data_IF_289965937366
#
_entry.id   IF_289965937366
#
_cell.length_a   1.000
_cell.length_b   1.000
_cell.length_c   1.000
_cell.angle_alpha   90.00
_cell.angle_beta   90.00
_cell.angle_gamma   90.00
#
_symmetry.space_group_name_H-M   'P 1'
#
loop_
_entity.id
_entity.type
_entity.pdbx_description
1 polymer ?
#
# COMPACT_ATOMS: atom_id res chain seq x y z
N UNK A 1 -5.03 0.35 -25.99
CA UNK A 1 -4.13 -0.10 -24.63
C UNK A 1 -4.96 -0.99 -23.43
N UNK A 2 -4.28 -1.89 -23.59
CA UNK A 2 -5.55 -3.10 -22.31
C UNK A 2 -4.62 -3.35 -21.05
N UNK A 3 -5.12 -3.17 -20.57
CA UNK A 3 -4.90 -3.00 -18.66
C UNK A 3 -5.82 -4.01 -18.32
N UNK A 4 -4.91 -4.75 -17.31
CA UNK A 4 -4.85 -5.64 -16.48
C UNK A 4 -4.98 -4.77 -14.71
N UNK A 5 -6.42 -5.35 -13.83
CA UNK A 5 -6.50 -5.07 -12.56
C UNK A 5 -6.62 -6.17 -11.92
N UNK A 6 -5.85 -5.97 -10.75
CA UNK A 6 -5.76 -7.19 -10.02
C UNK A 6 -5.81 -7.29 -8.69
N UNK A 7 -6.83 -7.83 -7.90
CA UNK A 7 -6.87 -7.53 -6.48
C UNK A 7 -6.63 -8.77 -5.51
N UNK A 8 -5.58 -8.98 -5.25
CA UNK A 8 -5.47 -10.10 -3.94
C UNK A 8 -6.31 -10.43 -3.06
N UNK A 9 -7.57 -11.12 -2.52
CA UNK A 9 -8.27 -11.04 -1.61
C UNK A 9 -8.10 -12.54 -0.58
N UNK A 10 -7.46 -11.97 0.72
CA UNK A 10 -7.45 -12.82 1.88
C UNK A 10 -8.45 -13.59 2.27
N UNK A 11 -8.47 -15.05 2.14
CA UNK A 11 -9.50 -15.71 2.70
C UNK A 11 -10.31 -15.44 4.02
N UNK A 12 -10.35 -14.64 4.85
CA UNK A 12 -11.42 -13.87 5.68
C UNK A 12 -11.56 -12.62 5.38
N UNK A 13 -11.34 -12.34 3.99
CA UNK A 13 -12.04 -10.31 3.66
C UNK A 13 -13.94 -10.88 3.53
N UNK A 14 -15.02 -10.00 3.95
CA UNK A 14 -15.76 -10.22 4.09
C UNK A 14 -16.65 -9.81 2.75
N UNK A 15 -17.42 -10.94 2.01
CA UNK A 15 -18.17 -10.95 0.69
C UNK A 15 -18.77 -9.84 0.44
N UNK A 16 -19.79 -9.27 1.65
CA UNK A 16 -20.10 -7.70 1.04
C UNK A 16 -18.98 -6.85 0.78
N UNK A 17 -17.88 -6.85 1.78
CA UNK A 17 -16.83 -5.72 1.18
C UNK A 17 -15.66 -5.93 -0.45
N UNK A 18 -15.97 -7.62 -0.91
CA UNK A 18 -15.90 -7.75 -2.38
C UNK A 18 -16.34 -7.24 -3.13
N UNK A 19 -18.01 -7.48 -2.85
CA UNK A 19 -18.76 -6.92 -4.02
C UNK A 19 -18.86 -5.77 -4.04
N UNK A 20 -18.53 -4.90 -3.21
CA UNK A 20 -18.77 -3.06 -3.23
C UNK A 20 -17.34 -3.28 -3.60
N UNK A 21 -16.66 -3.80 -3.53
CA UNK A 21 -14.76 -3.36 -4.57
C UNK A 21 -15.29 -3.44 -6.10
N UNK A 22 -16.34 -4.63 -6.29
CA UNK A 22 -16.23 -5.30 -7.59
C UNK A 22 -17.15 -3.94 -8.36
N UNK A 23 -18.10 -3.81 -7.68
CA UNK A 23 -19.29 -2.75 -8.03
C UNK A 23 -18.26 -1.00 -8.37
N UNK A 24 -17.34 -1.02 -7.08
CA UNK A 24 -16.89 0.33 -7.60
C UNK A 24 -15.78 0.21 -8.67
N UNK A 25 -14.84 -0.46 -8.82
CA UNK A 25 -13.77 -0.75 -9.95
C UNK A 25 -14.72 -1.06 -11.60
N UNK A 26 -15.60 -1.51 -11.77
CA UNK A 26 -16.28 -1.26 -12.97
C UNK A 26 -16.75 -0.21 -13.24
N UNK A 27 -17.53 0.57 -12.14
CA UNK A 27 -17.69 2.33 -12.25
C UNK A 27 -16.44 3.55 -12.44
N UNK A 28 -15.64 2.57 -12.57
CA UNK A 28 -14.16 3.64 -12.86
C UNK A 28 -13.91 4.22 -14.74
N UNK A 29 -13.85 5.32 -14.77
CA UNK A 29 -13.85 5.30 -16.32
C UNK A 29 -12.13 4.81 -16.68
N UNK A 30 -12.60 4.33 -17.71
CA UNK A 30 -11.25 3.54 -18.65
C UNK A 30 -11.12 4.04 -19.98
N UNK A 31 -11.99 5.32 -20.53
CA UNK A 31 -12.44 5.55 -21.90
C UNK A 31 -12.25 4.21 -22.73
N UNK A 32 -11.30 4.16 -24.09
CA UNK A 32 -11.07 3.59 -25.29
C UNK A 32 -10.14 1.86 -24.28
N UNK A 33 -9.49 2.41 -23.38
CA UNK A 33 -9.31 0.89 -23.06
C UNK A 33 -9.48 -0.20 -22.68
N UNK A 34 -9.11 -1.65 -23.29
CA UNK A 34 -10.30 -2.70 -23.20
C UNK A 34 -8.95 -3.35 -21.34
N UNK A 35 -10.15 -3.41 -20.58
CA UNK A 35 -9.30 -3.43 -19.52
C UNK A 35 -10.15 -5.12 -18.79
N UNK A 36 -9.35 -6.16 -18.27
CA UNK A 36 -9.59 -6.76 -16.96
C UNK A 36 -9.60 -6.77 -16.01
N UNK A 37 -10.80 -6.90 -15.03
CA UNK A 37 -10.51 -6.78 -13.56
C UNK A 37 -10.64 -8.61 -13.10
N UNK A 38 -9.67 -9.13 -12.10
CA UNK A 38 -9.00 -10.01 -11.84
C UNK A 38 -9.15 -10.23 -10.69
N UNK A 39 -9.85 -11.11 -9.46
CA UNK A 39 -9.73 -11.14 -8.11
C UNK A 39 -9.04 -12.51 -8.11
N UNK A 40 -8.14 -12.63 -7.04
CA UNK A 40 -7.32 -13.14 -6.71
C UNK A 40 -7.22 -14.18 -5.83
N UNK A 41 -7.84 -15.00 -5.38
CA UNK A 41 -8.34 -15.67 -3.95
C UNK A 41 -7.90 -17.03 -3.46
N UNK A 42 -7.48 -16.54 -2.50
CA UNK A 42 -6.52 -17.61 -2.06
C UNK A 42 -7.49 -18.84 -0.94
N UNK A 43 -8.47 -18.87 -1.84
CA UNK A 43 -9.71 -20.49 -1.47
C UNK A 43 -10.35 -21.21 -2.78
N UNK A 44 -10.11 -22.19 -3.12
CA UNK A 44 -10.88 -22.94 -4.08
C UNK A 44 -12.85 -23.03 -4.04
N UNK A 45 -13.14 -23.72 -2.62
CA UNK A 45 -14.35 -23.72 -2.05
C UNK A 45 -14.83 -22.51 -1.92
N UNK A 46 -15.23 -21.48 -2.39
CA UNK A 46 -15.68 -20.16 -1.67
C UNK A 46 -17.31 -19.40 -2.32
N UNK A 47 -17.90 -19.24 -1.70
CA UNK A 47 -18.78 -18.79 -2.00
C UNK A 47 -18.46 -17.41 -2.65
N UNK A 48 -17.38 -16.56 -2.18
CA UNK A 48 -17.10 -14.98 -2.67
C UNK A 48 -16.81 -15.77 -4.30
N UNK A 49 -16.12 -16.98 -4.84
CA UNK A 49 -16.33 -17.18 -5.54
C UNK A 49 -16.80 -17.11 -6.29
N UNK A 50 -18.03 -17.82 -6.57
CA UNK A 50 -19.14 -17.71 -7.39
C UNK A 50 -19.83 -16.41 -7.63
N UNK A 51 -19.91 -15.72 -6.47
CA UNK A 51 -20.35 -14.11 -5.90
C UNK A 51 -19.62 -13.18 -7.14
N UNK A 52 -18.01 -12.69 -7.02
CA UNK A 52 -17.45 -12.47 -7.50
C UNK A 52 -17.45 -12.55 -8.92
N UNK A 53 -17.71 -13.67 -9.74
CA UNK A 53 -17.71 -14.25 -11.08
C UNK A 53 -18.93 -13.51 -12.20
N UNK A 54 -19.90 -13.33 -11.22
CA UNK A 54 -20.71 -12.00 -11.75
C UNK A 54 -20.04 -10.90 -11.92
N UNK A 55 -19.11 -10.38 -11.46
CA UNK A 55 -18.60 -9.14 -11.60
C UNK A 55 -16.71 -8.72 -12.63
N UNK A 56 -16.49 -9.83 -12.09
CA UNK A 56 -14.79 -10.00 -12.62
C UNK A 56 -14.24 -11.19 -13.02
N UNK A 57 -13.58 -11.52 -13.56
CA UNK A 57 -12.43 -12.38 -13.66
C UNK A 57 -12.37 -13.29 -12.21
N UNK A 58 -11.90 -14.49 -11.96
CA UNK A 58 -11.76 -14.72 -10.47
C UNK A 58 -10.69 -16.13 -10.80
N UNK A 59 -9.54 -15.88 -10.39
CA UNK A 59 -8.14 -16.80 -10.10
C UNK A 59 -8.66 -17.42 -8.79
N UNK A 60 -9.02 -18.86 -8.39
CA UNK A 60 -8.95 -19.51 -7.16
C UNK A 60 -7.55 -20.28 -6.86
N UNK A 61 -6.88 -20.13 -5.63
CA UNK A 61 -5.99 -20.71 -5.45
C UNK A 61 -5.69 -21.25 -4.42
N UNK A 62 -5.47 -22.57 -4.56
CA UNK A 62 -5.36 -23.84 -3.72
C UNK A 62 -4.73 -23.87 -2.36
N UNK A 63 -4.25 -22.67 -2.50
CA UNK A 63 -2.95 -22.12 -1.11
C UNK A 63 -2.64 -20.79 -1.29
N UNK A 64 -2.19 -20.25 -0.15
CA UNK A 64 -2.10 -18.84 0.33
C UNK A 64 -0.73 -18.76 0.16
N UNK A 65 0.03 -19.47 -0.76
CA UNK A 65 1.98 -19.61 -1.32
C UNK A 65 2.04 -17.64 -1.40
N UNK A 66 3.04 -17.27 -0.72
CA UNK A 66 3.36 -15.75 -1.17
C UNK A 66 2.32 -14.89 -0.77
N UNK A 67 1.45 -15.52 0.01
CA UNK A 67 0.31 -14.70 0.33
C UNK A 67 -0.22 -13.48 -0.70
N UNK A 68 -0.02 -12.33 -0.13
CA UNK A 68 -0.60 -11.01 -1.02
C UNK A 68 0.68 -10.60 -2.63
N UNK A 69 1.90 -11.13 -2.38
CA UNK A 69 2.94 -11.47 -2.38
C UNK A 69 2.93 -12.44 -4.19
N UNK A 70 2.42 -13.95 -3.15
CA UNK A 70 2.35 -15.25 -4.72
C UNK A 70 0.98 -14.54 -4.86
N UNK A 71 -0.39 -14.07 -4.83
CA UNK A 71 -1.41 -13.47 -5.11
C UNK A 71 -1.29 -12.59 -6.75
N UNK A 72 -0.39 -11.39 -6.45
CA UNK A 72 -0.18 -11.12 -7.45
C UNK A 72 0.50 -11.40 -8.58
N UNK A 73 1.56 -12.06 -8.10
CA UNK A 73 2.15 -12.77 -9.31
C UNK A 73 1.53 -13.62 -9.88
N UNK A 74 0.49 -15.14 -9.64
CA UNK A 74 -0.19 -15.62 -10.20
C UNK A 74 -1.17 -14.86 -11.05
N UNK A 75 -1.68 -13.73 -10.66
CA UNK A 75 -2.44 -12.99 -11.43
C UNK A 75 -2.17 -12.14 -12.85
N UNK A 76 -0.69 -11.82 -12.09
CA UNK A 76 0.12 -10.95 -13.85
C UNK A 76 0.38 -12.76 -14.38
N UNK A 77 0.59 -13.80 -14.05
CA UNK A 77 0.92 -14.79 -14.87
C UNK A 77 -0.70 -15.25 -15.45
N UNK A 78 -1.47 -15.30 -14.67
CA UNK A 78 -3.00 -15.44 -15.39
C UNK A 78 -3.36 -14.54 -16.26
N UNK A 79 -2.74 -13.17 -16.00
CA UNK A 79 -3.22 -12.07 -17.15
C UNK A 79 -2.21 -12.22 -18.20
N UNK A 80 -1.12 -12.90 -18.56
CA UNK A 80 -0.26 -12.69 -19.32
C UNK A 80 -0.50 -13.26 -21.22
N UNK A 81 -1.80 -13.99 -21.03
CA UNK A 81 -2.39 -14.12 -22.38
C UNK A 81 -3.39 -12.98 -22.71
N UNK A 82 -3.70 -12.15 -21.92
CA UNK A 82 -4.55 -10.80 -22.01
C UNK A 82 -3.27 -9.89 -22.80
N UNK A 83 -1.95 -10.19 -22.42
CA UNK A 83 -0.81 -9.49 -22.70
C UNK A 83 -1.23 -7.72 -22.31
N UNK A 84 -1.21 -7.30 -20.95
CA UNK A 84 -1.94 -5.85 -20.56
C UNK A 84 -0.52 -5.18 -21.03
N UNK A 85 -0.69 -3.78 -21.18
CA UNK A 85 0.58 -2.96 -21.81
C UNK A 85 0.80 -2.52 -20.08
N UNK A 86 -0.59 -2.04 -18.94
CA UNK A 86 -0.31 -2.27 -17.78
C UNK A 86 -0.73 -2.78 -17.14
N UNK A 87 -0.89 -2.96 -15.34
CA UNK A 87 -1.68 -3.55 -14.42
C UNK A 87 -1.61 -2.72 -13.41
N UNK A 88 -2.67 -2.25 -13.01
CA UNK A 88 -3.48 -1.97 -11.88
C UNK A 88 -3.13 -2.34 -10.53
N UNK A 89 -2.86 -2.37 -9.47
CA UNK A 89 -2.84 -3.17 -7.87
C UNK A 89 -4.08 -2.53 -7.17
N UNK A 90 -5.16 -3.03 -7.17
CA UNK A 90 -5.81 -2.63 -5.52
C UNK A 90 -6.04 -3.25 -4.44
N UNK A 91 -6.19 -3.07 -3.10
CA UNK A 91 -6.67 -3.99 -2.38
C UNK A 91 -8.42 -3.86 -2.60
N UNK A 92 -8.87 -4.72 -1.82
CA UNK A 92 -10.13 -5.32 -1.72
C UNK A 92 -11.48 -3.27 -1.24
N UNK A 93 -10.32 -3.22 -0.28
CA UNK A 93 -11.03 -1.64 0.30
C UNK A 93 -10.64 -0.37 -0.03
N UNK A 94 -9.90 -0.26 -1.67
CA UNK A 94 -9.17 0.51 -2.21
C UNK A 94 -10.17 1.11 -3.20
N UNK A 95 -10.79 2.44 -2.70
CA UNK A 95 -11.96 3.54 -3.90
C UNK A 95 -11.41 4.37 -3.99
N UNK A 96 -10.26 4.19 -5.76
CA UNK A 96 -9.69 5.01 -6.56
C UNK A 96 -10.93 6.09 -7.21
N UNK A 97 -10.57 7.15 -7.38
CA UNK A 97 -11.54 8.12 -7.64
C UNK A 97 -12.36 8.07 -9.26
N UNK A 98 -12.68 8.14 -10.62
CA UNK A 98 -13.56 7.37 -11.61
C UNK A 98 -12.30 7.85 -12.69
N UNK A 99 -11.64 8.62 -12.59
CA UNK A 99 -10.51 9.02 -13.43
C UNK A 99 -8.89 8.29 -13.21
N UNK A 100 -8.83 7.77 -12.03
CA UNK A 100 -7.30 7.50 -11.54
C UNK A 100 -6.36 6.52 -12.51
N UNK A 101 -7.56 5.57 -12.84
CA UNK A 101 -5.97 4.39 -14.08
C UNK A 101 -6.35 5.72 -14.93
N UNK A 102 -6.94 6.36 -15.71
CA UNK A 102 -6.33 6.99 -17.05
C UNK A 102 -5.29 8.15 -16.87
N UNK A 103 -5.53 8.81 -15.45
CA UNK A 103 -4.00 9.63 -14.89
C UNK A 103 -3.26 9.05 -14.64
N UNK A 104 -2.98 8.11 -13.92
CA UNK A 104 -1.88 6.99 -13.73
C UNK A 104 -1.33 6.73 -15.10
N UNK A 105 -2.01 6.12 -16.00
CA UNK A 105 -1.38 5.71 -17.20
C UNK A 105 -0.88 7.16 -18.22
N UNK A 106 -1.72 7.90 -18.63
CA UNK A 106 -0.71 9.16 -18.90
C UNK A 106 0.27 9.64 -18.73
N UNK A 107 -0.07 9.61 -16.89
CA UNK A 107 1.88 9.90 -16.07
C UNK A 107 2.65 8.79 -16.45
N UNK A 108 2.58 7.56 -17.01
CA UNK A 108 3.35 6.24 -17.36
C UNK A 108 3.67 7.05 -18.47
N UNK A 109 2.67 6.89 -19.61
CA UNK A 109 3.24 7.17 -21.16
C UNK A 109 4.03 8.29 -20.97
N UNK A 110 3.70 9.53 -20.26
CA UNK A 110 4.97 10.37 -20.08
C UNK A 110 6.34 10.54 -19.75
N UNK A 111 6.45 9.36 -18.88
CA UNK A 111 7.79 9.26 -18.67
C UNK A 111 8.18 7.88 -18.85
N UNK A 112 8.63 7.29 -19.66
CA UNK A 112 9.55 6.28 -19.60
C UNK A 112 10.18 5.78 -18.72
N UNK A 113 10.73 6.40 -17.58
CA UNK A 113 11.45 6.16 -16.34
C UNK A 113 10.64 5.17 -15.21
N UNK A 114 9.47 6.06 -15.31
CA UNK A 114 8.67 5.18 -14.09
C UNK A 114 8.15 3.95 -14.13
N UNK A 115 7.93 3.22 -13.45
CA UNK A 115 7.55 1.88 -13.16
C UNK A 115 6.31 2.04 -12.51
N UNK A 116 5.74 3.30 -11.95
CA UNK A 116 4.52 3.07 -11.01
C UNK A 116 3.85 4.38 -11.17
N UNK A 117 2.86 4.41 -11.51
CA UNK A 117 1.97 6.02 -10.97
C UNK A 117 0.73 5.51 -9.52
N UNK A 118 0.81 6.28 -9.08
CA UNK A 118 -0.38 6.27 -8.33
C UNK A 118 -0.48 7.74 -7.64
N UNK A 119 -1.76 7.92 -6.86
CA UNK A 119 -2.02 9.28 -6.37
C UNK A 119 -2.39 9.62 -4.63
N UNK A 120 -2.14 10.55 -4.62
CA UNK A 120 -2.26 10.44 -2.68
C UNK A 120 -3.41 9.83 -1.87
N UNK A 121 -3.03 8.98 -1.08
CA UNK A 121 -4.26 8.15 -0.13
C UNK A 121 -4.90 8.95 1.16
N UNK A 122 -6.36 8.84 1.26
CA UNK A 122 -6.73 9.42 2.17
C UNK A 122 -7.89 7.73 3.02
N UNK A 123 -7.83 8.71 4.07
CA UNK A 123 -8.93 7.52 4.89
C UNK A 123 -10.09 7.72 4.70
N UNK A 124 -11.00 6.62 4.92
CA UNK A 124 -12.63 6.40 4.23
C UNK A 124 -13.22 6.09 5.70
N UNK A 125 -12.68 5.87 6.54
CA UNK A 125 -13.68 5.22 7.71
C UNK A 125 -12.90 6.19 8.67
N UNK A 126 -12.69 7.55 8.97
CA UNK A 126 -12.20 8.32 10.41
C UNK A 126 -13.55 8.45 11.51
N UNK A 127 -13.49 7.21 12.15
CA UNK A 127 -14.80 6.79 12.97
C UNK A 127 -14.46 7.08 14.64
N UNK A 128 -13.00 6.54 14.71
CA UNK A 128 -12.81 6.83 16.20
C UNK A 128 -11.73 7.33 16.14
N UNK A 129 -11.01 7.41 17.48
CA UNK A 129 -9.54 8.23 17.81
C UNK A 129 -8.55 7.70 17.01
N UNK A 130 -8.22 6.39 16.75
CA UNK A 130 -7.38 5.31 15.94
C UNK A 130 -7.58 5.79 14.37
N UNK A 131 -8.44 5.54 13.92
CA UNK A 131 -8.68 5.62 12.34
C UNK A 131 -8.36 7.21 12.12
N UNK A 132 -9.20 8.41 12.97
CA UNK A 132 -8.60 9.97 13.02
C UNK A 132 -7.39 10.31 13.15
N UNK A 133 -6.60 9.04 13.92
CA UNK A 133 -4.95 9.56 14.08
C UNK A 133 -4.11 9.13 13.14
N UNK A 134 -4.30 7.83 11.88
CA UNK A 134 -3.82 7.11 10.87
C UNK A 134 -4.65 8.48 10.31
N UNK A 135 -5.68 8.94 9.52
CA UNK A 135 -6.14 9.65 8.93
C UNK A 135 -4.92 10.84 8.55
N UNK A 136 -4.86 11.48 9.77
CA UNK A 136 -3.51 12.85 10.30
C UNK A 136 -2.44 12.15 9.92
N UNK A 137 -2.26 11.15 10.50
CA UNK A 137 -0.32 10.79 9.78
C UNK A 137 -0.54 10.90 7.97
N UNK A 138 -1.62 9.96 7.45
CA UNK A 138 -1.84 10.01 5.81
C UNK A 138 -1.59 11.66 5.33
N UNK A 139 -1.98 12.49 6.03
CA UNK A 139 -1.64 13.73 6.09
C UNK A 139 0.08 13.98 5.45
N UNK A 140 0.79 13.68 6.48
CA UNK A 140 2.01 13.95 6.75
C UNK A 140 2.58 13.31 5.55
N UNK A 141 2.36 11.34 5.44
CA UNK A 141 2.77 10.62 4.44
C UNK A 141 2.61 11.39 2.94
N UNK A 142 1.34 11.74 2.57
CA UNK A 142 1.51 12.57 0.92
C UNK A 142 2.17 13.93 1.41
N UNK A 143 2.31 14.67 1.88
CA UNK A 143 3.18 15.54 2.08
C UNK A 143 4.91 15.31 1.95
N UNK A 144 5.37 14.10 2.19
CA UNK A 144 6.55 13.57 2.36
C UNK A 144 6.83 12.59 1.28
N UNK A 145 5.72 12.18 0.31
CA UNK A 145 5.70 11.96 -1.10
C UNK A 145 5.80 12.79 -1.94
N UNK A 146 5.67 13.83 -1.85
CA UNK A 146 6.04 14.39 -2.58
C UNK A 146 7.18 15.38 -2.98
N UNK A 147 7.96 14.95 -1.70
CA UNK A 147 9.18 15.66 -1.41
C UNK A 147 10.58 14.41 -1.55
N UNK A 148 10.27 13.31 -1.49
CA UNK A 148 10.88 12.41 -0.92
C UNK A 148 11.38 11.76 -2.60
N UNK A 149 12.73 11.38 -2.72
CA UNK A 149 13.28 10.69 -4.08
C UNK A 149 12.90 9.07 -3.71
N UNK A 150 12.92 8.74 -2.65
CA UNK A 150 12.17 7.15 -2.55
C UNK A 150 10.46 7.39 -2.20
N UNK A 151 9.80 7.10 -3.19
CA UNK A 151 8.53 7.07 -3.52
C UNK A 151 7.66 5.64 -3.40
N UNK A 152 7.25 5.41 -2.41
CA UNK A 152 6.87 4.20 -2.37
C UNK A 152 5.21 4.03 -1.71
N UNK A 153 4.08 3.22 -2.34
CA UNK A 153 2.89 3.39 -2.85
C UNK A 153 2.78 2.17 -1.41
N UNK A 154 1.95 1.83 -0.41
CA UNK A 154 2.01 0.69 0.59
C UNK A 154 0.89 0.16 -0.50
N UNK A 155 1.36 -1.34 -0.22
CA UNK A 155 0.76 -2.52 -1.42
C UNK A 155 1.14 -1.85 -2.90
N UNK A 156 1.54 -1.55 -3.44
CA UNK A 156 1.89 -1.38 -4.82
C UNK A 156 0.36 -0.84 -5.97
N UNK A 157 -0.37 -0.20 -4.77
CA UNK A 157 -1.60 0.14 -4.90
C UNK A 157 -1.24 1.70 -6.04
N UNK A 158 -2.14 0.93 -7.27
CA UNK A 158 -1.07 2.00 -8.25
C UNK A 158 -1.23 1.18 -9.64
N UNK A 159 -1.06 1.96 -10.59
CA UNK A 159 -0.90 1.45 -11.97
C UNK A 159 1.00 1.23 -12.45
N UNK A 160 1.05 -0.08 -12.87
CA UNK A 160 2.26 -0.60 -13.34
C UNK A 160 2.73 -0.33 -14.61
N UNK A 161 3.84 -0.36 -15.45
CA UNK A 161 4.16 -0.86 -16.76
C UNK A 161 4.04 -2.52 -16.34
N UNK A 162 3.03 -3.41 -17.30
CA UNK A 162 3.33 -4.98 -17.17
C UNK A 162 4.23 -5.76 -17.26
N UNK A 163 5.42 -4.97 -17.98
CA UNK A 163 6.57 -5.78 -18.18
C UNK A 163 8.01 -6.17 -17.28
N UNK A 164 7.79 -5.04 -16.47
CA UNK A 164 8.26 -4.64 -15.01
C UNK A 164 7.98 -6.00 -14.03
N UNK A 165 6.61 -5.87 -14.21
CA UNK A 165 6.06 -6.86 -12.76
C UNK A 165 5.87 -8.11 -13.48
N UNK A 166 6.01 -8.75 -14.78
CA UNK A 166 6.26 -9.91 -15.29
C UNK A 166 7.76 -9.80 -15.25
N UNK A 167 8.56 -9.21 -15.41
CA UNK A 167 10.29 -9.74 -15.51
C UNK A 167 10.49 -9.81 -14.20
N UNK A 168 10.03 -9.02 -12.85
CA UNK A 168 10.96 -8.89 -11.74
C UNK A 168 9.98 -9.32 -10.47
N UNK A 169 9.25 -9.56 -10.73
CA UNK A 169 8.25 -10.29 -10.25
C UNK A 169 8.17 -9.93 -8.81
N UNK A 170 7.15 -10.00 -7.66
CA UNK A 170 7.41 -9.76 -6.24
C UNK A 170 7.94 -10.84 -5.31
N UNK A 171 8.49 -10.26 -4.61
CA UNK A 171 9.46 -10.97 -3.72
C UNK A 171 8.75 -11.92 -3.03
N UNK A 172 8.03 -13.14 -2.39
CA UNK A 172 7.11 -13.91 -2.20
C UNK A 172 7.47 -14.29 -0.54
N UNK A 173 8.37 -13.95 -0.37
CA UNK A 173 9.52 -14.24 1.34
C UNK A 173 9.37 -12.90 2.07
N UNK A 174 9.31 -11.63 0.97
CA UNK A 174 9.09 -10.23 1.62
C UNK A 174 7.80 -10.35 2.86
N UNK A 175 7.71 -9.45 3.62
CA UNK A 175 6.90 -8.97 4.45
C UNK A 175 6.19 -7.64 4.41
N UNK A 176 7.17 -7.15 3.48
CA UNK A 176 6.48 -6.02 2.67
C UNK A 176 7.16 -5.61 1.25
N UNK A 177 6.25 -6.70 0.71
CA UNK A 177 6.62 -6.38 -0.89
C UNK A 177 6.58 -5.73 -1.78
N UNK A 178 5.37 -4.53 -1.22
CA UNK A 178 5.69 -3.58 -1.57
C UNK A 178 6.88 -2.77 -1.80
N UNK A 179 7.59 -2.58 -0.62
CA UNK A 179 8.91 -1.79 -0.03
C UNK A 179 10.09 -2.44 -1.40
N UNK A 180 9.70 -3.90 -0.97
CA UNK A 180 11.13 -4.82 -1.39
C UNK A 180 10.89 -4.27 -2.98
N UNK A 181 9.96 -4.67 -3.72
CA UNK A 181 9.71 -4.10 -5.10
C UNK A 181 9.78 -2.81 -5.86
N UNK A 182 9.76 -1.79 -4.45
CA UNK A 182 10.15 -0.33 -4.65
C UNK A 182 11.77 -0.19 -4.88
N UNK A 183 12.20 -0.85 -3.84
CA UNK A 183 13.63 -0.69 -3.41
C UNK A 183 14.54 -1.13 -4.96
N UNK A 184 13.98 -2.30 -4.97
CA UNK A 184 14.55 -2.43 -6.34
C UNK A 184 14.36 -1.84 -7.66
N UNK A 185 13.08 -1.60 -8.27
CA UNK A 185 13.04 -0.61 -9.05
C UNK A 185 13.61 0.60 -8.91
N UNK A 186 13.98 1.64 -7.88
CA UNK A 186 14.41 2.80 -7.70
C UNK A 186 16.64 2.22 -8.03
N UNK A 187 16.36 1.22 -7.30
CA UNK A 187 17.89 0.96 -7.48
C UNK A 187 18.63 0.43 -9.31
N UNK A 188 17.17 -0.05 -9.71
CA UNK A 188 18.13 -0.56 -11.03
C UNK A 188 17.70 1.03 -12.05
N UNK A 189 17.39 2.65 -11.47
CA UNK A 189 17.18 3.74 -11.73
C UNK A 189 15.92 4.44 -12.40
N UNK A 190 15.01 3.04 -12.20
CA UNK A 190 13.29 3.65 -12.32
C UNK A 190 12.46 4.69 -11.33
N UNK A 191 11.80 5.29 -11.37
CA UNK A 191 11.22 5.48 -10.56
C UNK A 191 9.39 5.86 -10.33
N UNK A 192 9.42 6.53 -9.14
CA UNK A 192 7.53 6.45 -8.92
C UNK A 192 7.07 7.97 -9.02
N UNK A 193 5.67 8.02 -9.50
CA UNK A 193 4.86 8.97 -9.98
C UNK A 193 4.19 9.37 -8.77
N UNK A 194 3.92 10.46 -8.53
CA UNK A 194 2.56 11.07 -7.56
C UNK A 194 1.77 11.93 -8.60
N UNK A 195 0.92 10.95 -8.90
CA UNK A 195 -0.39 12.02 -10.06
C UNK A 195 -1.26 12.64 -8.96
N UNK A 196 -2.19 13.61 -9.77
CA UNK A 196 -2.88 14.32 -9.07
C UNK A 196 -4.41 13.15 -8.92
N UNK A 197 -5.19 13.11 -7.89
CA UNK A 197 -6.50 13.02 -7.48
C UNK A 197 -6.11 12.43 -5.77
N UNK A 198 -7.18 11.09 -5.68
CA UNK A 198 -7.24 10.63 -4.41
C UNK A 198 -7.57 8.91 -4.59
N UNK A 199 -7.18 8.09 -3.72
CA UNK A 199 -7.24 6.87 -3.47
C UNK A 199 -7.76 6.89 -1.91
N UNK A 200 -9.04 6.18 -1.58
CA UNK A 200 -9.27 5.91 -0.38
C UNK A 200 -9.25 4.58 0.45
N UNK A 201 -9.02 4.45 1.74
CA UNK A 201 -8.65 3.04 2.24
C UNK A 201 -9.15 3.44 3.46
N UNK A 202 -9.59 1.94 4.13
CA UNK A 202 -9.53 1.89 5.47
C UNK A 202 -8.91 1.74 6.36
N UNK A 203 -9.06 2.86 7.26
CA UNK A 203 -7.63 2.64 8.59
C UNK A 203 -8.42 1.63 9.80
N UNK A 204 -6.91 1.06 10.66
CA UNK A 204 -7.11 0.24 11.44
C UNK A 204 -8.04 0.83 12.36
N UNK A 205 -9.57 0.34 13.14
CA UNK A 205 -9.97 1.09 13.85
C UNK A 205 -9.72 0.76 15.88
N UNK A 206 -8.87 -0.11 16.17
CA UNK A 206 -8.37 -0.63 16.58
C UNK A 206 -6.82 -0.58 17.22
N UNK A 207 -5.82 -0.14 18.19
CA UNK A 207 -5.16 0.35 18.41
C UNK A 207 -4.05 -1.25 18.44
N UNK A 208 -4.63 -2.18 18.53
CA UNK A 208 -3.81 -3.41 18.51
C UNK A 208 -3.96 -4.19 16.69
N UNK A 209 -4.58 -3.70 16.28
CA UNK A 209 -4.58 -3.60 14.55
C UNK A 209 -3.67 -3.09 14.11
N UNK A 210 -3.73 -1.64 14.27
CA UNK A 210 -2.68 -1.01 14.06
C UNK A 210 -0.89 -1.12 14.69
N UNK A 211 -1.07 -1.38 15.50
CA UNK A 211 0.19 -1.98 16.18
C UNK A 211 0.75 -3.35 15.70
N UNK A 212 -0.01 -4.55 15.32
CA UNK A 212 0.27 -5.82 14.49
C UNK A 212 0.55 -5.40 12.76
N UNK A 213 -0.02 -4.61 12.48
CA UNK A 213 -0.04 -3.90 11.11
C UNK A 213 1.60 -3.44 10.93
N UNK A 214 1.72 -2.24 11.88
CA UNK A 214 3.13 -1.61 11.78
C UNK A 214 4.02 -2.72 11.70
N UNK A 215 4.01 -3.41 13.62
CA UNK A 215 4.94 -4.55 13.61
C UNK A 215 5.67 -5.29 12.13
N UNK A 216 4.66 -5.42 11.56
CA UNK A 216 4.95 -6.59 10.19
C UNK A 216 5.73 -5.40 9.73
N UNK A 217 5.34 -3.95 9.16
CA UNK A 217 6.07 -3.29 8.00
C UNK A 217 7.39 -2.44 8.41
N UNK A 218 7.39 -2.96 9.98
CA UNK A 218 9.40 -2.74 10.14
C UNK A 218 9.73 -3.55 10.35
N UNK A 219 9.41 -5.09 10.26
CA UNK A 219 10.12 -6.31 10.42
C UNK A 219 10.29 -6.34 9.09
N UNK A 220 9.52 -6.07 8.03
CA UNK A 220 9.48 -6.33 6.34
C UNK A 220 10.66 -4.87 5.68
N UNK A 221 10.58 -3.69 6.51
CA UNK A 221 11.62 -2.81 6.28
C UNK A 221 13.26 -2.89 6.83
N UNK A 222 13.28 -3.82 8.03
CA UNK A 222 14.49 -4.72 7.75
C UNK A 222 15.22 -5.25 7.25
N UNK A 223 13.94 -6.18 6.67
CA UNK A 223 14.50 -6.80 5.56
C UNK A 223 15.59 -6.63 4.30
N UNK A 224 14.71 -5.10 3.75
CA UNK A 224 15.32 -4.15 2.77
C UNK A 224 17.40 -4.13 2.72
N UNK A 225 17.28 -3.97 4.33
CA UNK A 225 19.06 -3.76 4.28
C UNK A 225 19.62 -4.75 3.45
N UNK A 226 19.16 -5.93 3.03
CA UNK A 226 19.92 -7.14 1.90
C UNK A 226 19.99 -6.16 0.79
N UNK A 227 19.49 -4.64 0.31
CA UNK A 227 19.88 -3.94 -0.83
C UNK A 227 20.55 -3.04 -0.42
N UNK A 228 21.63 -2.50 0.52
CA UNK A 228 22.37 -1.52 0.49
C UNK A 228 23.47 -0.84 -0.28
N UNK A 229 24.14 -2.29 -0.84
CA UNK A 229 24.87 -2.29 -2.05
C UNK A 229 24.03 -1.79 -3.25
N UNK A 230 22.65 -2.55 -3.55
CA UNK A 230 22.82 -2.01 -4.64
C UNK A 230 21.75 -0.56 -4.84
N UNK A 231 21.26 -0.14 -3.43
CA UNK A 231 20.92 1.45 -3.48
C UNK A 231 22.27 2.68 -3.75
N UNK A 232 23.60 2.16 -2.99
CA UNK A 232 24.53 2.63 -2.87
C UNK A 232 24.78 2.92 -4.33
N UNK A 233 25.10 2.00 -5.16
CA UNK A 233 25.72 1.80 -6.82
C UNK A 233 24.38 2.15 -7.77
N UNK A 234 23.42 2.68 -7.07
CA UNK A 234 22.47 3.16 -8.05
C UNK A 234 23.02 4.75 -8.38
N UNK A 235 23.67 5.34 -7.78
CA UNK A 235 24.40 6.76 -7.80
C UNK A 235 23.55 7.56 -7.53
N UNK A 236 22.14 7.60 -6.91
CA UNK A 236 21.08 8.58 -7.11
C UNK A 236 21.25 8.97 -5.87
N UNK A 237 21.85 10.42 -5.15
CA UNK A 237 21.95 10.59 -3.75
C UNK A 237 19.90 11.26 -3.10
N UNK A 238 19.46 11.31 -4.36
CA UNK A 238 18.01 11.90 -3.38
C UNK A 238 17.83 10.30 -2.74
N UNK A 239 17.81 9.42 -3.69
CA UNK A 239 17.12 8.01 -3.58
C UNK A 239 17.58 7.65 -2.30
N UNK A 240 18.78 7.40 -2.38
CA UNK A 240 19.70 7.06 -1.39
C UNK A 240 19.12 7.78 0.12
N UNK A 241 19.32 8.89 0.12
CA UNK A 241 19.10 10.02 1.42
C UNK A 241 17.70 9.64 1.78
N UNK A 242 16.62 9.56 0.89
CA UNK A 242 15.17 8.87 0.93
C UNK A 242 15.07 7.60 1.93
N UNK A 243 15.81 7.12 1.11
CA UNK A 243 15.69 4.97 1.55
C UNK A 243 16.35 5.53 2.80
N UNK A 244 17.39 5.73 2.92
CA UNK A 244 18.25 5.99 4.62
C UNK A 244 17.12 6.19 5.66
N UNK A 245 16.70 7.48 5.17
CA UNK A 245 15.55 8.28 6.56
C UNK A 245 14.62 7.09 6.54
N UNK A 246 14.30 7.15 5.50
CA UNK A 246 12.89 5.71 5.67
C UNK A 246 13.11 4.48 6.49
N UNK A 247 14.22 4.04 6.40
CA UNK A 247 14.69 2.76 6.77
C UNK A 247 15.27 2.95 8.81
N UNK A 248 15.65 4.42 8.67
CA UNK A 248 16.16 4.66 10.44
C UNK A 248 15.30 5.57 11.13
N UNK A 249 15.05 6.59 10.41
CA UNK A 249 13.76 7.60 11.47
C UNK A 249 12.71 7.16 11.83
N UNK A 250 12.19 6.58 11.12
CA UNK A 250 10.75 6.15 11.05
C UNK A 250 10.52 4.37 12.27
N UNK A 251 11.90 4.41 12.45
CA UNK A 251 12.81 3.38 13.33
C UNK A 251 12.51 4.29 15.15
N UNK A 252 12.69 5.48 15.13
CA UNK A 252 12.52 6.28 16.47
C UNK A 252 12.05 7.07 16.69
N UNK A 253 9.96 6.83 16.54
CA UNK A 253 9.04 7.66 16.12
C UNK A 253 9.25 8.79 17.45
N UNK A 254 9.03 7.83 18.77
CA UNK A 254 9.02 8.38 20.24
C UNK A 254 9.94 9.85 20.18
N UNK A 255 11.16 10.30 19.79
CA UNK A 255 11.71 11.07 19.48
C UNK A 255 11.08 12.02 19.23
N UNK A 256 10.58 12.00 17.62
CA UNK A 256 9.59 13.42 17.41
C UNK A 256 8.29 13.91 18.53
N UNK A 257 7.85 13.04 19.52
CA UNK A 257 6.78 13.43 20.73
C UNK A 257 6.77 15.06 20.96
N UNK A 258 7.99 15.47 21.04
CA UNK A 258 8.31 17.02 21.50
C UNK A 258 7.86 18.05 20.48
N UNK A 259 7.95 17.20 19.29
CA UNK A 259 7.65 17.98 18.23
C UNK A 259 6.01 17.80 17.66
N UNK A 260 5.53 16.43 17.81
CA UNK A 260 4.21 16.41 17.68
C UNK A 260 3.48 17.35 18.51
N UNK A 261 4.16 17.61 19.85
CA UNK A 261 3.20 18.03 21.10
C UNK A 261 2.87 19.79 20.73
N UNK A 262 4.02 20.34 19.54
CA UNK A 262 3.91 21.82 19.38
C UNK A 262 3.04 22.02 17.93
N UNK A 263 3.49 21.35 17.24
CA UNK A 263 3.41 21.67 15.34
C UNK A 263 1.63 20.79 15.45
N UNK A 264 1.55 19.47 16.08
CA UNK A 264 0.27 18.61 15.62
C UNK A 264 -0.86 19.78 16.06
N UNK A 265 -1.01 20.27 17.16
CA UNK A 265 -2.49 21.44 17.42
C UNK A 265 -2.71 22.44 16.07
N UNK A 266 -1.74 23.55 15.67
CA UNK A 266 -2.13 24.51 14.94
C UNK A 266 -2.05 23.92 13.49
N UNK A 267 -1.35 22.49 13.28
CA UNK A 267 -1.59 21.82 12.12
C UNK A 267 -2.90 21.33 11.81
N UNK A 268 -3.61 20.45 12.75
CA UNK A 268 -4.99 19.60 13.03
C UNK A 268 -6.07 20.89 12.67
N UNK A 269 -5.96 22.39 13.44
CA UNK A 269 -6.77 23.31 13.28
C UNK A 269 -7.00 23.79 11.91
N UNK A 270 -6.02 23.91 11.25
CA UNK A 270 -5.78 24.71 10.39
C UNK A 270 -6.19 23.25 9.44
N UNK A 271 -5.69 22.48 9.14
CA UNK A 271 -6.11 21.27 8.37
C UNK A 271 -7.69 20.86 8.09
N UNK A 272 -8.14 20.45 9.51
CA UNK A 272 -9.45 20.41 9.41
C UNK A 272 -10.52 21.38 10.13
N UNK A 273 -10.10 22.38 10.34
CA UNK A 273 -11.03 23.61 10.76
C UNK A 273 -12.17 23.50 11.58
N UNK A 274 -11.64 22.18 12.90
CA UNK A 274 -12.21 21.84 13.73
C UNK A 274 -11.82 21.29 14.59
N UNK A 275 -12.12 22.11 16.43
CA UNK A 275 -11.86 22.00 17.29
C UNK A 275 -11.69 20.55 17.68
N UNK A 276 -13.08 19.71 17.66
CA UNK A 276 -12.91 18.48 17.78
C UNK A 276 -12.23 17.42 16.99
N UNK A 277 -11.34 18.08 16.72
CA UNK A 277 -10.01 17.42 16.35
C UNK A 277 -8.84 17.60 17.19
N UNK A 278 -8.69 18.49 18.01
CA UNK A 278 -8.13 18.52 19.17
C UNK A 278 -7.34 17.29 20.14
N UNK A 279 -8.78 16.15 19.98
CA UNK A 279 -7.74 15.19 21.14
C UNK A 279 -6.73 13.91 20.13
N UNK A 280 -7.21 14.04 18.67
CA UNK A 280 -6.03 13.55 17.62
C UNK A 280 -4.53 13.67 18.39
N UNK A 281 -4.15 15.16 19.13
CA UNK A 281 -3.02 14.68 19.54
C UNK A 281 -2.38 13.98 20.12
N UNK A 282 -3.29 13.36 21.13
CA UNK A 282 -3.13 12.46 22.23
C UNK A 282 -2.90 11.10 21.57
N UNK A 283 -3.97 11.07 20.28
CA UNK A 283 -3.28 9.93 19.77
C UNK A 283 -2.58 9.84 18.97
N UNK A 284 -1.58 10.56 18.17
CA UNK A 284 -0.82 10.62 17.81
C UNK A 284 0.45 10.68 18.71
N UNK A 285 0.10 11.18 19.82
CA UNK A 285 1.60 10.83 20.69
C UNK A 285 1.58 9.33 21.04
N UNK A 286 0.04 8.84 21.39
CA UNK A 286 -0.08 7.26 21.59
C UNK A 286 0.08 6.31 20.43
N UNK A 287 0.24 7.17 19.16
CA UNK A 287 0.81 6.39 17.79
C UNK A 287 2.28 6.44 17.66
N UNK A 288 2.87 7.51 18.17
CA UNK A 288 4.51 7.24 18.07
C UNK A 288 4.63 6.76 19.25
N UNK A 289 4.24 6.45 20.68
CA UNK A 289 4.69 5.32 21.58
C UNK A 289 4.35 3.85 21.09
N UNK A 290 3.20 3.88 20.17
CA UNK A 290 2.65 2.67 19.74
C UNK A 290 3.62 2.29 18.55
N UNK A 291 4.24 2.95 17.96
CA UNK A 291 4.99 2.60 16.70
C UNK A 291 6.40 2.57 17.17
N UNK A 292 6.96 2.96 18.28
CA UNK A 292 8.72 2.61 18.63
C UNK A 292 8.23 1.11 19.79
N UNK A 293 7.50 0.82 19.76
CA UNK A 293 6.95 -0.29 20.93
C UNK A 293 7.24 -0.85 19.25
N UNK A 294 6.25 -1.00 18.39
CA UNK A 294 6.16 -1.96 17.02
C UNK A 294 7.62 -2.41 16.60
N UNK A 295 8.34 -1.04 15.99
CA UNK A 295 10.01 -1.23 16.04
C UNK A 295 10.64 -1.77 16.48
N UNK A 296 10.99 -1.63 18.07
CA UNK A 296 11.37 -2.84 18.58
C UNK A 296 11.04 -4.09 18.94
N UNK A 297 9.96 -4.26 19.15
CA UNK A 297 9.41 -6.11 18.79
C UNK A 297 9.94 -6.39 16.80
N UNK A 298 9.55 -5.64 16.41
CA UNK A 298 10.05 -6.06 14.83
C UNK A 298 11.53 -6.72 15.04
N UNK A 299 12.57 -5.50 15.53
CA UNK A 299 13.74 -5.81 15.18
C UNK A 299 14.43 -6.91 16.65
N UNK A 300 13.95 -6.92 17.44
CA UNK A 300 13.64 -8.40 18.04
C UNK A 300 13.47 -9.47 17.63
N UNK A 301 11.84 -9.62 16.86
CA UNK A 301 11.48 -10.88 15.82
C UNK A 301 12.62 -11.01 14.72
N UNK A 302 13.32 -10.19 14.57
CA UNK A 302 14.24 -9.81 13.10
C UNK A 302 15.29 -10.81 13.52
N UNK A 303 16.31 -10.55 14.71
CA UNK A 303 17.54 -10.65 15.53
C UNK A 303 17.15 -12.09 15.82
N UNK A 304 15.67 -12.86 16.23
CA UNK A 304 15.57 -13.93 17.21
C UNK A 304 14.79 -15.07 16.10
N UNK A 305 14.95 -14.83 14.71
CA UNK A 305 14.38 -15.45 13.65
C UNK A 305 12.84 -15.82 13.91
N UNK A 306 12.17 -15.12 14.73
CA UNK A 306 11.00 -15.33 14.75
C UNK A 306 9.97 -14.96 13.98
N UNK A 307 9.03 -15.75 12.96
CA UNK A 307 7.95 -15.33 12.29
C UNK A 307 7.03 -14.62 12.54
N UNK A 308 6.56 -13.79 11.26
CA UNK A 308 6.13 -12.64 11.70
C UNK A 308 4.36 -13.13 11.22
N UNK A 309 3.76 -13.55 12.27
CA UNK A 309 2.39 -14.03 11.80
C UNK A 309 1.79 -13.17 11.09
N UNK A 310 0.61 -13.57 10.39
CA UNK A 310 -0.30 -11.95 9.92
C UNK A 310 -1.30 -12.66 10.74
N UNK A 311 -1.98 -11.06 11.10
CA UNK A 311 -3.36 -11.28 11.51
C UNK A 311 -4.61 -10.22 11.19
N UNK A 312 -5.57 -10.75 10.64
CA UNK A 312 -6.34 -10.02 10.12
C UNK A 312 -6.96 -8.97 10.93
N UNK A 313 -7.26 -8.06 10.25
CA UNK A 313 -7.48 -6.84 10.71
C UNK A 313 -9.17 -6.76 10.62
N UNK A 314 -9.48 -5.52 11.68
CA UNK A 314 -11.17 -5.86 11.76
C UNK A 314 -11.33 -4.09 10.08
N UNK A 315 -12.59 -5.00 9.51
CA UNK A 315 -12.97 -3.79 8.27
C UNK A 315 -14.28 -3.53 9.26
N UNK A 316 -14.54 -2.30 8.67
CA UNK A 316 -16.05 -1.53 8.71
C UNK A 316 -16.75 -2.11 8.15
N UNK A 317 -17.69 -1.89 8.06
CA UNK A 317 -18.92 -2.60 6.79
C UNK A 317 -19.13 -1.09 6.16
N UNK A 318 -18.71 -1.71 4.87
CA UNK A 318 -18.63 -0.63 3.58
C UNK A 318 -20.00 0.07 3.43
#
# INVERSE_FOLDING_TARGET
MRIGIIIPVAPFEPLNLLIASAKHLRNLNFDDMDVRILYVIDSIEDEKVVALRQYADVLARGTSRGKRAGAINDGVSHLATFKPDYIAIFDVDSRPEKDFVIRCVQALDSNPKAYIASTRRYISNPINLVSKTVEAEYYLINFLLRKSGFKQFNGLIGVLRASLLENHRLNEDALAEDADFATRMHAMGYEALLCDGRIFEQAPITWKDLYNQRKRWYYGGLQLWKYIKSVFSSRRPRFITSWLMALTLTYIPALFIPLILVLSPPLLLYKFRKVDRLPVVLGLITHALLLQLASIMALVSFVTGRDMRWAPMKRTEG
#
